data_IF_147182749051
#
_entry.id   IF_147182749051
#
_cell.length_a   1.000
_cell.length_b   1.000
_cell.length_c   1.000
_cell.angle_alpha   90.00
_cell.angle_beta   90.00
_cell.angle_gamma   90.00
#
_symmetry.space_group_name_H-M   'P 1'
#
loop_
_entity.id
_entity.type
_entity.pdbx_description
1 polymer ?
#
# COMPACT_ATOMS: atom_id res chain seq x y z
N UNK A 1 9.35 -13.10 -25.36
CA UNK A 1 9.87 -12.88 -24.03
C UNK A 1 8.61 -11.94 -22.95
N UNK A 2 8.26 -12.93 -22.20
CA UNK A 2 7.43 -12.78 -21.31
C UNK A 2 7.51 -11.69 -20.74
N UNK A 3 6.48 -10.86 -20.40
CA UNK A 3 6.47 -9.49 -19.82
C UNK A 3 5.74 -9.89 -18.89
N UNK A 4 6.40 -9.24 -18.07
CA UNK A 4 5.93 -9.18 -16.26
C UNK A 4 5.22 -8.40 -16.39
N UNK A 5 3.64 -8.47 -16.11
CA UNK A 5 2.79 -7.59 -15.87
C UNK A 5 3.13 -6.50 -14.88
N UNK A 6 2.35 -5.18 -14.70
CA UNK A 6 3.08 -4.06 -13.94
C UNK A 6 2.07 -4.26 -12.78
N UNK A 7 3.24 -4.27 -11.82
CA UNK A 7 2.81 -4.80 -10.27
C UNK A 7 3.26 -3.54 -9.39
N UNK A 8 2.46 -2.38 -8.76
CA UNK A 8 2.78 -1.28 -8.13
C UNK A 8 2.68 -1.20 -6.93
N UNK A 9 3.74 -1.20 -5.87
CA UNK A 9 3.35 -0.83 -4.32
C UNK A 9 3.73 0.53 -4.11
N UNK A 10 2.64 1.25 -3.76
CA UNK A 10 2.52 2.80 -3.34
C UNK A 10 2.32 2.88 -2.28
N UNK A 11 3.89 3.60 -1.88
CA UNK A 11 4.04 3.92 -0.58
C UNK A 11 3.70 5.63 0.02
N UNK A 12 3.12 5.28 1.00
CA UNK A 12 2.30 6.96 1.35
C UNK A 12 2.35 7.11 2.55
N UNK A 13 3.65 8.10 3.21
CA UNK A 13 4.01 8.68 4.61
C UNK A 13 2.96 9.60 4.88
N UNK A 14 1.99 10.34 4.14
CA UNK A 14 1.89 11.40 4.36
C UNK A 14 2.98 12.97 4.32
N UNK A 15 1.73 14.17 4.43
CA UNK A 15 2.90 15.14 4.27
C UNK A 15 2.55 15.95 5.35
N UNK A 16 1.89 15.77 6.48
CA UNK A 16 1.99 16.46 7.91
C UNK A 16 3.15 15.95 8.93
N UNK A 17 3.58 14.77 8.59
CA UNK A 17 4.50 14.52 9.89
C UNK A 17 5.40 13.51 9.51
N UNK A 18 6.88 13.91 9.55
CA UNK A 18 8.11 13.14 8.82
C UNK A 18 7.79 12.02 9.83
N UNK A 19 8.07 11.21 8.53
CA UNK A 19 8.18 9.68 9.23
C UNK A 19 9.33 8.94 8.19
N UNK A 20 10.28 9.24 8.42
CA UNK A 20 11.88 9.33 7.88
C UNK A 20 12.05 7.83 8.05
N UNK A 21 12.13 6.85 9.67
CA UNK A 21 12.12 5.48 9.65
C UNK A 21 11.09 4.68 8.59
N UNK A 22 10.25 4.99 7.88
CA UNK A 22 9.43 4.32 7.37
C UNK A 22 9.98 4.29 5.99
N UNK A 23 10.32 5.32 5.50
CA UNK A 23 11.34 5.51 4.29
C UNK A 23 12.39 5.16 4.32
N UNK A 24 13.01 5.03 4.86
CA UNK A 24 14.64 4.37 4.76
C UNK A 24 14.26 2.86 5.36
N UNK A 25 13.24 2.18 5.60
CA UNK A 25 12.76 0.94 5.84
C UNK A 25 12.29 0.67 4.52
N UNK A 26 11.48 1.27 3.02
CA UNK A 26 11.11 0.97 2.79
C UNK A 26 12.32 1.13 1.78
N UNK A 27 13.28 1.17 1.50
CA UNK A 27 14.23 1.25 0.86
C UNK A 27 15.24 0.58 1.20
N UNK A 28 15.21 -0.16 2.22
CA UNK A 28 16.21 -1.13 2.84
C UNK A 28 15.77 -2.85 2.15
N UNK A 29 17.02 -3.06 2.34
CA UNK A 29 17.45 -4.95 1.25
C UNK A 29 15.62 -5.58 2.08
N UNK A 30 15.14 -5.57 2.93
CA UNK A 30 14.52 -7.08 3.28
C UNK A 30 13.35 -6.66 2.46
N UNK A 31 12.85 -5.28 2.38
CA UNK A 31 11.50 -4.58 2.26
C UNK A 31 11.41 -4.89 0.26
N UNK A 32 12.86 -4.56 -0.35
CA UNK A 32 12.98 -4.42 -1.52
C UNK A 32 13.04 -5.84 -2.10
N UNK A 33 13.57 -6.76 -1.32
CA UNK A 33 13.40 -8.00 -2.11
C UNK A 33 11.88 -9.30 -1.72
N UNK A 34 11.66 -8.34 -0.54
CA UNK A 34 9.81 -8.89 -0.82
C UNK A 34 9.08 -8.52 -1.84
N UNK A 35 9.37 -7.23 -2.01
CA UNK A 35 8.68 -7.35 -3.51
C UNK A 35 9.16 -7.78 -4.43
N UNK A 36 10.55 -7.79 -4.62
CA UNK A 36 11.01 -8.68 -5.92
C UNK A 36 10.18 -9.97 -5.99
N UNK A 37 10.70 -10.43 -4.65
CA UNK A 37 9.74 -12.37 -4.64
C UNK A 37 8.27 -12.18 -5.44
N UNK A 38 7.42 -10.75 -5.01
CA UNK A 38 6.06 -11.23 -4.79
C UNK A 38 5.73 -10.34 -6.09
N UNK A 39 6.85 -10.81 -7.05
CA UNK A 39 6.42 -9.99 -8.42
C UNK A 39 6.23 -8.78 -8.34
N UNK A 40 6.37 -7.90 -7.56
CA UNK A 40 6.27 -6.18 -7.61
C UNK A 40 7.30 -5.85 -8.72
N UNK A 41 6.49 -4.30 -9.23
CA UNK A 41 7.73 -4.45 -10.75
C UNK A 41 8.23 -2.86 -10.36
N UNK A 42 7.08 -2.28 -9.90
CA UNK A 42 7.12 -0.72 -9.11
C UNK A 42 7.07 0.00 -7.91
N UNK A 43 7.90 0.58 -7.06
CA UNK A 43 8.08 0.76 -5.83
C UNK A 43 7.75 2.76 -5.83
N UNK A 44 6.47 2.84 -5.57
CA UNK A 44 6.20 4.37 -5.72
C UNK A 44 5.77 5.08 -4.89
N UNK A 45 6.91 6.00 -4.14
CA UNK A 45 6.58 6.50 -2.80
C UNK A 45 6.44 7.81 -2.91
N UNK A 46 5.23 8.74 -1.84
CA UNK A 46 5.46 10.10 -1.76
C UNK A 46 5.95 10.19 -0.28
N UNK A 47 6.97 11.17 -0.41
CA UNK A 47 7.44 11.51 0.86
C UNK A 47 7.38 13.28 1.18
N UNK A 48 7.74 13.39 2.58
CA UNK A 48 7.34 14.72 2.81
C UNK A 48 8.43 15.51 2.59
N UNK A 49 8.63 16.85 2.71
CA UNK A 49 10.00 17.86 2.73
C UNK A 49 11.31 17.10 2.79
N UNK A 50 11.37 16.55 4.53
CA UNK A 50 12.59 16.05 4.64
C UNK A 50 12.89 14.69 4.35
N UNK A 51 11.91 13.63 3.91
CA UNK A 51 12.28 12.33 2.82
C UNK A 51 12.81 12.57 1.78
N UNK A 52 12.97 13.75 1.00
CA UNK A 52 13.19 13.90 0.02
C UNK A 52 14.63 13.69 -0.38
N UNK A 53 15.38 13.57 0.96
CA UNK A 53 16.77 14.00 0.80
C UNK A 53 17.52 12.12 0.77
N UNK A 54 16.61 12.00 1.97
CA UNK A 54 17.14 10.28 2.13
C UNK A 54 16.78 9.51 0.51
N UNK A 55 15.45 10.09 0.18
CA UNK A 55 15.28 9.26 -1.74
C UNK A 55 16.25 9.74 -2.70
N UNK A 56 16.76 10.70 -2.95
CA UNK A 56 17.64 10.99 -3.52
C UNK A 56 18.60 10.64 -3.24
N UNK A 57 19.63 10.61 -1.80
CA UNK A 57 20.62 9.99 -2.02
C UNK A 57 20.74 8.41 -2.28
N UNK A 58 19.18 7.89 -1.64
CA UNK A 58 19.60 6.35 -2.20
C UNK A 58 19.64 6.40 -3.17
N UNK A 59 18.63 6.71 -4.81
CA UNK A 59 18.89 7.18 -6.10
C UNK A 59 20.19 7.21 -6.69
N UNK A 60 20.71 8.61 -5.57
CA UNK A 60 22.21 8.46 -6.34
C UNK A 60 22.97 7.20 -6.06
N UNK A 61 23.27 6.75 -5.00
CA UNK A 61 23.80 5.68 -4.63
C UNK A 61 23.59 4.40 -5.82
N UNK A 62 21.99 3.95 -5.96
CA UNK A 62 21.47 3.27 -6.91
C UNK A 62 21.08 3.54 -8.23
N UNK A 63 21.36 3.92 -8.91
CA UNK A 63 20.57 4.56 -10.21
C UNK A 63 20.25 2.86 -10.65
N UNK A 64 19.17 3.51 -12.18
CA UNK A 64 18.37 2.53 -12.48
C UNK A 64 18.82 1.34 -12.73
N UNK A 65 18.62 0.02 -12.98
CA UNK A 65 19.50 -1.01 -13.30
C UNK A 65 20.22 -1.30 -12.39
N UNK A 66 20.85 -1.23 -10.94
CA UNK A 66 21.34 -1.70 -10.15
C UNK A 66 20.72 -3.12 -9.29
N UNK A 67 21.41 -4.18 -8.93
CA UNK A 67 20.97 -4.93 -8.36
C UNK A 67 20.38 -4.92 -7.05
N UNK A 68 20.94 -3.54 -6.05
CA UNK A 68 20.05 -3.32 -5.11
C UNK A 68 18.40 -2.88 -4.91
N UNK A 69 18.68 -2.60 -6.54
CA UNK A 69 17.09 -2.51 -6.70
C UNK A 69 16.01 -3.61 -6.89
N UNK A 70 16.70 -4.53 -6.94
CA UNK A 70 15.89 -6.17 -7.34
C UNK A 70 14.92 -6.17 -8.15
N UNK A 71 15.64 -5.18 -9.01
CA UNK A 71 14.86 -5.29 -10.66
C UNK A 71 13.36 -4.21 -10.76
N UNK A 72 13.24 -3.43 -9.65
CA UNK A 72 12.04 -2.68 -9.57
C UNK A 72 12.61 -1.32 -10.11
N UNK A 73 11.56 -0.71 -10.37
CA UNK A 73 11.29 0.92 -11.13
C UNK A 73 10.55 1.69 -9.83
N UNK A 74 12.08 2.43 -9.10
CA UNK A 74 11.66 3.01 -7.77
C UNK A 74 11.60 4.67 -8.05
N UNK A 75 10.64 5.27 -7.81
CA UNK A 75 10.17 6.38 -8.00
C UNK A 75 9.63 6.99 -6.98
N UNK A 76 9.88 8.29 -6.94
CA UNK A 76 9.30 9.00 -5.58
C UNK A 76 8.86 10.45 -6.06
N UNK A 77 8.04 10.85 -5.36
CA UNK A 77 7.79 12.47 -4.78
C UNK A 77 7.19 12.83 -3.92
N UNK A 78 7.21 14.23 -4.21
CA UNK A 78 6.73 15.39 -2.82
C UNK A 78 5.69 15.44 -2.40
N UNK A 79 4.63 15.96 -1.88
CA UNK A 79 3.17 16.48 -1.74
C UNK A 79 2.76 17.46 -3.01
N UNK A 80 1.45 16.27 -3.49
CA UNK A 80 0.67 16.92 -4.90
C UNK A 80 -0.59 17.43 -3.67
N UNK A 81 -1.23 18.77 -4.28
CA UNK A 81 -2.04 19.32 -4.23
C UNK A 81 -3.63 18.83 -4.80
N UNK A 82 -3.14 17.83 -5.57
CA UNK A 82 -4.56 17.11 -6.28
C UNK A 82 -4.84 15.83 -5.97
N UNK A 83 -3.86 15.92 -4.97
CA UNK A 83 -4.43 14.60 -3.94
C UNK A 83 -3.48 13.15 -4.31
N UNK A 84 -3.93 12.19 -3.75
CA UNK A 84 -3.07 10.69 -4.00
C UNK A 84 -4.13 9.84 -4.98
N UNK A 85 -4.92 10.22 -5.40
CA UNK A 85 -6.39 9.15 -5.91
C UNK A 85 -5.23 8.57 -7.45
N UNK A 86 -4.69 9.59 -8.29
CA UNK A 86 -3.99 8.51 -9.43
C UNK A 86 -2.97 7.76 -9.00
N UNK A 87 -1.96 8.14 -7.98
CA UNK A 87 -1.77 7.32 -7.64
C UNK A 87 -1.73 6.09 -6.79
N UNK A 88 -2.79 6.12 -5.90
CA UNK A 88 -3.51 4.96 -5.30
C UNK A 88 -4.14 3.55 -6.57
N UNK A 89 -4.74 4.84 -7.56
CA UNK A 89 -5.49 4.10 -8.83
C UNK A 89 -4.56 3.47 -9.57
N UNK A 90 -3.14 3.61 -9.37
CA UNK A 90 -1.93 2.79 -10.50
C UNK A 90 -1.66 1.51 -9.93
N UNK A 91 -2.26 1.18 -8.65
CA UNK A 91 -2.32 -0.28 -7.60
C UNK A 91 -3.57 -0.93 -8.15
N UNK A 92 -4.28 -0.46 -8.71
CA UNK A 92 -5.43 -1.10 -9.40
C UNK A 92 -4.58 -2.21 -10.64
N UNK A 93 -5.47 -3.33 -11.11
CA UNK A 93 -5.30 -3.90 -11.87
C UNK A 93 -6.22 -2.87 -13.15
N UNK A 94 -5.71 -2.81 -14.46
CA UNK A 94 -5.91 -2.49 -15.99
C UNK A 94 -5.34 -3.51 -17.01
N UNK A 95 -5.97 -4.05 -17.37
CA UNK A 95 -5.58 -4.94 -18.49
C UNK A 95 -5.51 -4.25 -19.49
N UNK A 96 -5.62 -3.09 -20.41
CA UNK A 96 -4.98 -2.44 -21.32
C UNK A 96 -3.86 -1.60 -21.42
N UNK A 97 -3.43 -2.04 -19.88
CA UNK A 97 -1.80 -0.92 -19.36
C UNK A 97 -1.33 -2.19 -18.73
N UNK A 98 -1.75 -3.54 -19.04
CA UNK A 98 -1.14 -5.30 -18.78
C UNK A 98 -0.80 -4.76 -17.39
N UNK A 99 -1.08 -4.21 -16.50
CA UNK A 99 -1.25 -3.92 -15.02
C UNK A 99 -1.92 -4.98 -14.34
N UNK A 100 -1.43 -5.89 -12.67
CA UNK A 100 -2.05 -6.34 -11.61
C UNK A 100 -2.12 -5.81 -10.84
N UNK A 101 -2.94 -5.64 -9.91
CA UNK A 101 -3.23 -5.64 -8.67
C UNK A 101 -2.23 -5.73 -7.73
N UNK A 102 -1.60 -4.56 -7.08
CA UNK A 102 -0.90 -4.15 -6.51
C UNK A 102 -1.41 -4.08 -4.67
N UNK A 103 -0.47 -2.85 -4.47
CA UNK A 103 -1.03 -2.38 -2.72
C UNK A 103 -0.57 -1.16 -2.74
N UNK A 104 -1.58 -0.85 -1.56
CA UNK A 104 -0.93 0.36 -0.73
C UNK A 104 -0.28 0.27 0.53
N UNK A 105 0.76 0.80 0.81
CA UNK A 105 1.42 1.04 2.28
C UNK A 105 1.39 1.92 2.80
N UNK A 106 0.19 2.62 3.84
CA UNK A 106 -0.26 3.77 4.46
C UNK A 106 0.51 4.16 5.92
N UNK A 107 1.35 5.18 6.03
CA UNK A 107 1.55 5.11 7.18
C UNK A 107 0.22 6.59 7.51
N UNK A 108 -0.01 6.95 6.40
CA UNK A 108 -0.94 8.52 6.45
C UNK A 108 -2.12 8.17 7.21
N UNK A 109 -3.09 9.39 7.84
CA UNK A 109 -3.89 10.02 8.14
C UNK A 109 -5.54 9.36 7.75
N UNK A 110 -5.96 9.30 8.83
CA UNK A 110 -7.55 8.41 8.69
C UNK A 110 -8.44 8.54 7.06
N UNK A 111 -8.33 10.18 6.84
CA UNK A 111 -8.16 10.16 5.12
C UNK A 111 -7.74 9.55 4.07
N UNK A 112 -6.49 8.85 4.32
CA UNK A 112 -6.00 8.06 2.81
C UNK A 112 -6.15 6.59 3.31
N UNK A 113 -6.21 6.24 4.98
CA UNK A 113 -6.46 5.08 4.79
C UNK A 113 -8.06 5.03 4.00
N UNK A 114 -8.78 5.56 4.87
CA UNK A 114 -10.61 5.66 3.69
C UNK A 114 -10.60 5.63 2.14
N UNK A 115 -9.32 6.55 1.76
CA UNK A 115 -9.46 6.45 0.30
C UNK A 115 -8.94 5.08 -0.61
N UNK A 116 -8.19 4.45 0.15
CA UNK A 116 -7.33 3.33 -0.18
C UNK A 116 -8.23 2.05 0.10
N UNK A 117 -8.83 2.34 1.19
CA UNK A 117 -10.10 0.81 1.45
C UNK A 117 -11.47 1.25 0.97
N UNK A 118 -11.58 2.15 0.05
CA UNK A 118 -12.55 2.41 -0.73
C UNK A 118 -11.90 2.05 -2.24
N UNK A 119 -11.15 2.34 -2.91
CA UNK A 119 -10.45 1.40 -3.74
C UNK A 119 -10.55 -0.17 -3.77
N UNK A 120 -10.43 -0.54 -2.29
CA UNK A 120 -10.56 -2.18 -2.19
C UNK A 120 -9.48 -2.74 -2.72
N UNK A 121 -7.91 -2.45 -2.92
CA UNK A 121 -6.95 -2.91 -3.00
C UNK A 121 -5.63 -3.37 -1.75
N UNK A 122 -5.37 -3.93 -1.80
CA UNK A 122 -4.96 -4.62 -0.10
C UNK A 122 -3.88 -3.72 0.49
N UNK A 123 -4.44 -3.29 1.90
CA UNK A 123 -3.83 -1.92 2.39
C UNK A 123 -3.18 -2.34 3.49
N UNK A 124 -2.02 -1.91 3.22
CA UNK A 124 -0.96 -2.37 4.47
C UNK A 124 -0.65 -1.08 5.76
N UNK A 125 -1.41 -1.06 6.52
CA UNK A 125 -1.27 0.43 7.72
C UNK A 125 -0.18 0.25 8.83
N UNK A 126 0.62 1.06 8.42
CA UNK A 126 2.09 1.09 9.22
C UNK A 126 2.48 2.61 10.44
N UNK A 127 1.42 2.09 11.75
CA UNK A 127 1.66 3.28 12.55
C UNK A 127 2.63 3.92 13.05
N UNK A 128 3.17 5.26 13.31
CA UNK A 128 4.34 6.04 13.64
C UNK A 128 4.37 6.21 15.05
N UNK A 129 4.96 5.20 15.62
CA UNK A 129 5.21 5.43 17.34
C UNK A 129 5.46 6.20 18.20
N UNK A 130 6.44 7.41 16.83
CA UNK A 130 6.90 9.05 17.08
C UNK A 130 5.70 9.85 17.49
N UNK A 131 4.42 9.52 17.22
CA UNK A 131 3.34 10.09 17.09
C UNK A 131 2.71 10.17 18.27
N UNK A 132 1.98 10.95 19.22
CA UNK A 132 2.00 10.38 20.53
C UNK A 132 0.38 10.40 20.41
N UNK A 133 -0.35 10.19 19.24
CA UNK A 133 -1.60 10.11 19.14
C UNK A 133 -1.94 8.15 19.17
N UNK A 134 -1.90 7.51 20.20
CA UNK A 134 -2.53 6.29 19.94
C UNK A 134 -3.53 5.58 19.27
N UNK A 135 -4.00 6.60 18.38
CA UNK A 135 -5.61 6.63 17.65
C UNK A 135 -5.21 6.05 16.68
N UNK A 136 -4.19 6.32 16.11
CA UNK A 136 -3.56 5.20 14.90
C UNK A 136 -3.59 4.18 14.85
N UNK A 137 -2.58 3.52 16.27
CA UNK A 137 -2.68 2.28 16.53
C UNK A 137 -4.27 1.57 16.17
N UNK A 138 -5.26 2.26 17.15
CA UNK A 138 -6.07 1.62 17.17
C UNK A 138 -6.99 1.20 15.67
N UNK A 139 -7.12 2.34 15.19
CA UNK A 139 -7.97 2.52 13.55
C UNK A 139 -7.12 1.34 13.23
N UNK A 140 -5.57 1.44 12.98
CA UNK A 140 -5.01 0.12 12.36
C UNK A 140 -5.49 -1.32 12.96
N UNK A 141 -5.35 -1.67 14.02
CA UNK A 141 -5.72 -2.96 14.51
C UNK A 141 -7.61 -2.87 14.57
N UNK A 142 -8.52 -2.45 14.44
CA UNK A 142 -9.62 -2.32 13.84
C UNK A 142 -9.83 -2.66 12.34
N UNK A 143 -9.22 -2.08 12.06
CA UNK A 143 -9.27 -2.57 9.99
C UNK A 143 -8.77 -3.71 10.12
N UNK A 144 -7.42 -4.17 10.90
CA UNK A 144 -6.76 -5.51 10.57
C UNK A 144 -7.76 -6.82 11.25
N UNK A 145 -8.56 -5.99 12.45
CA UNK A 145 -9.25 -7.27 13.20
C UNK A 145 -10.72 -7.17 11.76
N UNK A 146 -11.34 -6.80 11.34
CA UNK A 146 -11.89 -6.40 10.46
C UNK A 146 -11.67 -7.36 8.96
N UNK A 147 -10.53 -7.34 8.99
CA UNK A 147 -10.19 -8.07 7.96
C UNK A 147 -9.78 -7.58 6.17
N UNK A 148 -9.63 -6.18 6.67
CA UNK A 148 -9.62 -4.96 5.63
C UNK A 148 -8.25 -4.58 5.51
N UNK A 149 -7.41 -4.38 6.42
CA UNK A 149 -5.92 -4.15 5.99
C UNK A 149 -5.12 -5.11 7.01
N UNK A 150 -3.81 -5.23 6.74
CA UNK A 150 -3.03 -5.51 7.46
C UNK A 150 -1.55 -4.75 8.06
N UNK A 151 -2.11 -4.40 9.67
CA UNK A 151 -0.95 -3.97 10.42
C UNK A 151 0.52 -3.87 9.94
N UNK A 152 1.04 -3.52 9.45
CA UNK A 152 2.85 -2.94 9.40
C UNK A 152 3.55 -2.51 10.79
N UNK A 153 4.37 -2.87 10.92
CA UNK A 153 6.09 -3.07 11.62
C UNK A 153 7.00 -2.50 11.13
N UNK A 154 7.78 -1.74 11.81
CA UNK A 154 9.10 -0.80 10.92
C UNK A 154 9.99 -2.46 10.89
N UNK A 155 10.36 -3.30 12.04
CA UNK A 155 11.25 -4.13 12.05
C UNK A 155 10.66 -5.52 11.21
N UNK A 156 9.53 -5.30 10.83
CA UNK A 156 9.53 -6.44 10.19
C UNK A 156 8.22 -6.21 8.78
N UNK A 157 8.82 -5.12 8.06
CA UNK A 157 8.04 -4.31 7.08
C UNK A 157 8.00 -5.37 5.82
N UNK A 158 9.06 -5.90 5.80
CA UNK A 158 8.81 -7.35 4.55
C UNK A 158 7.92 -8.34 4.90
N UNK A 159 7.32 -8.98 5.66
CA UNK A 159 6.33 -9.57 6.51
C UNK A 159 4.80 -8.83 5.88
N UNK A 160 4.91 -7.61 6.10
CA UNK A 160 3.90 -6.92 5.86
C UNK A 160 3.11 -7.52 3.82
N UNK A 161 4.26 -7.36 3.17
CA UNK A 161 3.92 -8.21 1.60
C UNK A 161 3.63 -9.16 1.21
N UNK A 162 3.99 -9.89 2.41
CA UNK A 162 3.28 -11.14 2.23
C UNK A 162 2.05 -11.11 2.90
N UNK A 163 1.88 -10.58 4.27
CA UNK A 163 0.10 -10.90 4.36
C UNK A 163 -0.67 -9.72 3.60
N UNK A 164 0.20 -9.18 2.85
CA UNK A 164 -0.96 -7.76 1.78
C UNK A 164 -1.09 -9.22 0.91
N UNK A 165 -0.38 -10.13 0.15
CA UNK A 165 -0.60 -10.81 -1.20
C UNK A 165 -1.55 -12.32 -0.19
N UNK A 166 -1.55 -12.46 0.87
CA UNK A 166 -2.67 -13.45 1.51
C UNK A 166 -4.14 -12.45 1.12
N UNK A 167 -4.04 -11.40 2.16
CA UNK A 167 -4.84 -10.64 2.10
C UNK A 167 -6.01 -10.17 0.73
N UNK A 168 -5.15 -10.08 -0.84
CA UNK A 168 -5.35 -9.77 -2.07
C UNK A 168 -6.35 -11.36 -2.26
N UNK A 169 -6.39 -12.49 -1.99
CA UNK A 169 -6.16 -13.44 -2.26
C UNK A 169 -7.69 -13.80 -1.89
N UNK A 170 -7.77 -13.43 -0.38
CA UNK A 170 -8.90 -13.47 0.36
C UNK A 170 -10.20 -12.33 0.20
N UNK A 171 -9.31 -11.31 -0.31
CA UNK A 171 -10.73 -9.89 -0.57
C UNK A 171 -11.02 -10.94 -1.95
N UNK A 172 -10.68 -11.33 -2.86
CA UNK A 172 -11.12 -11.81 -4.18
C UNK A 172 -11.86 -12.98 -4.41
N UNK A 173 -11.87 -13.72 -2.84
CA UNK A 173 -12.72 -14.83 -2.92
C UNK A 173 -14.53 -13.85 -1.75
N UNK A 174 -14.43 -12.88 -1.85
CA UNK A 174 -15.70 -12.12 -1.40
C UNK A 174 -16.92 -12.02 -2.12
N UNK A 175 -18.03 -12.49 -1.43
CA UNK A 175 -18.51 -13.08 -0.59
C UNK A 175 -18.30 -14.59 -0.63
N UNK A 176 -18.33 -15.48 0.38
CA UNK A 176 -17.71 -16.52 0.39
C UNK A 176 -19.09 -17.12 0.39
N UNK A 177 -19.11 -18.56 -0.43
CA UNK A 177 -19.87 -19.31 -1.46
C UNK A 177 -20.76 -19.47 -0.52
N UNK A 178 -21.04 -20.12 0.41
CA UNK A 178 -22.40 -20.09 2.08
C UNK A 178 -23.10 -18.95 2.32
N UNK A 179 -22.86 -17.53 1.78
CA UNK A 179 -23.84 -16.53 2.07
C UNK A 179 -25.11 -16.75 0.70
N UNK A 180 -26.34 -18.19 1.83
CA UNK A 180 -27.40 -17.86 1.49
C UNK A 180 -28.31 -17.21 1.10
N UNK A 181 -29.23 -16.51 -0.20
CA UNK A 181 -30.20 -15.61 -0.56
C UNK A 181 -29.18 -14.58 -1.45
N UNK A 182 -29.36 -14.61 -2.49
CA UNK A 182 -30.02 -14.26 -3.86
C UNK A 182 -30.12 -12.25 -3.40
N UNK A 183 -28.87 -11.58 -2.95
CA UNK A 183 -28.05 -10.41 -2.73
C UNK A 183 -27.11 -9.73 -3.76
N UNK A 184 -27.32 -9.66 -4.98
CA UNK A 184 -26.32 -8.83 -5.56
C UNK A 184 -24.56 -9.03 -5.25
N UNK A 185 -23.64 -9.56 -6.18
CA UNK A 185 -22.55 -9.45 -5.81
C UNK A 185 -22.30 -8.34 -5.14
N UNK A 186 -22.06 -8.15 -3.74
CA UNK A 186 -21.20 -7.04 -3.34
C UNK A 186 -19.92 -7.37 -2.76
N UNK A 187 -18.84 -6.98 -3.20
CA UNK A 187 -17.60 -7.14 -3.08
C UNK A 187 -17.16 -6.51 -1.93
N UNK A 188 -16.11 -6.82 -1.05
CA UNK A 188 -15.52 -6.42 0.28
C UNK A 188 -15.54 -4.97 0.20
N UNK A 189 -15.30 -4.15 -0.78
CA UNK A 189 -15.45 -2.81 -0.47
C UNK A 189 -16.97 -2.12 -0.30
N UNK A 190 -17.68 -2.85 -1.52
CA UNK A 190 -19.34 -2.32 -0.86
C UNK A 190 -19.63 -2.98 0.30
N UNK A 191 -19.10 -4.17 1.16
CA UNK A 191 -19.55 -4.52 2.53
C UNK A 191 -18.99 -3.30 3.54
N UNK A 192 -17.91 -3.09 3.33
CA UNK A 192 -17.18 -2.28 3.90
C UNK A 192 -17.99 -0.62 3.62
N UNK A 193 -18.25 -0.75 2.44
CA UNK A 193 -19.49 0.55 2.34
C UNK A 193 -20.62 0.70 3.16
N UNK A 194 -21.56 -0.22 3.60
CA UNK A 194 -22.56 -0.93 3.93
C UNK A 194 -22.34 -0.27 5.35
N UNK A 195 -21.13 -0.99 5.86
CA UNK A 195 -20.96 -1.03 7.67
C UNK A 195 -20.50 0.30 7.46
N UNK A 196 -20.05 1.33 6.94
CA UNK A 196 -19.15 2.32 7.52
C UNK A 196 -20.35 3.28 7.17
N UNK A 197 -21.57 2.89 6.64
CA UNK A 197 -22.61 3.72 6.34
C UNK A 197 -22.16 4.75 5.23
N UNK A 198 -21.06 4.73 4.13
CA UNK A 198 -21.16 5.67 2.57
C UNK A 198 -22.43 5.29 1.41
N UNK A 199 -22.57 6.10 2.17
CA UNK A 199 -23.54 6.71 0.62
C UNK A 199 -22.68 6.96 -0.62
N UNK A 200 -22.95 6.65 -2.06
CA UNK A 200 -22.61 6.66 -2.93
C UNK A 200 -23.25 8.42 -3.46
#
# INVERSE_FOLDING_TARGET
>A
MDRTPRKVCFVTIGATAPFDALLSKVLDQPFLEALSNNQYTKLLIQYGKEGRVIFDNYTAKFPPGKPERYGLDIQGFDFKKDGLLPEMRSTKSDDKLDAVEGMILSHAGSGSIMEALRLGVPLVVVPNPDLHDNHQEELAREIEKNGWAVTGRLDSLADSVRKAEVLRTVSRQWPPVNSGESKRQKGLASVMADEMGFVD
#
